data_IF_924643480978
#
_entry.id   IF_924643480978
#
_cell.length_a   1.000
_cell.length_b   1.000
_cell.length_c   1.000
_cell.angle_alpha   90.00
_cell.angle_beta   90.00
_cell.angle_gamma   90.00
#
_symmetry.space_group_name_H-M   'P 1'
#
loop_
_entity.id
_entity.type
_entity.pdbx_description
1 polymer ?
#
# COMPACT_ATOMS: atom_id res chain seq x y z
N UNK A 1 -1.29 -16.37 -17.09
CA UNK A 1 -0.56 -15.97 -16.36
C UNK A 1 -0.11 -14.38 -15.68
N UNK A 2 -1.36 -13.82 -14.99
CA UNK A 2 -0.96 -12.60 -14.39
C UNK A 2 0.32 -12.70 -13.30
N UNK A 3 1.69 -12.27 -13.51
CA UNK A 3 2.91 -12.45 -12.92
C UNK A 3 3.89 -11.33 -12.87
N UNK A 4 4.50 -11.23 -12.01
CA UNK A 4 5.75 -9.77 -11.84
C UNK A 4 5.15 -8.36 -12.23
N UNK A 5 3.65 -8.13 -13.22
CA UNK A 5 3.35 -6.36 -13.19
C UNK A 5 2.33 -6.07 -12.31
N UNK A 6 1.37 -6.34 -11.67
CA UNK A 6 0.44 -6.13 -10.26
C UNK A 6 1.29 -5.44 -9.22
N UNK A 7 2.55 -5.78 -8.84
CA UNK A 7 3.48 -5.18 -7.62
C UNK A 7 4.06 -4.20 -8.25
N UNK A 8 3.98 -3.88 -9.36
CA UNK A 8 4.58 -2.88 -10.06
C UNK A 8 4.12 -1.55 -10.05
N UNK A 9 2.78 -1.38 -9.83
CA UNK A 9 1.67 -0.81 -10.11
C UNK A 9 1.67 0.52 -9.06
N UNK A 10 1.99 -0.04 -7.73
CA UNK A 10 1.95 0.38 -6.49
C UNK A 10 3.70 1.12 -6.03
N UNK A 11 4.35 1.31 -6.98
CA UNK A 11 5.51 1.71 -7.25
C UNK A 11 4.98 3.46 -8.09
N UNK A 12 4.88 4.30 -6.86
CA UNK A 12 4.43 5.48 -7.20
C UNK A 12 5.87 6.25 -7.80
N UNK A 13 6.00 5.98 -9.17
CA UNK A 13 6.61 6.49 -9.75
C UNK A 13 7.04 8.12 -9.98
N UNK A 14 8.11 8.66 -9.43
CA UNK A 14 7.97 10.14 -8.89
C UNK A 14 7.83 11.30 -10.49
N UNK A 15 7.23 10.64 -11.63
CA UNK A 15 7.00 11.16 -12.81
C UNK A 15 5.06 11.74 -12.40
N UNK A 16 4.87 10.50 -11.27
CA UNK A 16 2.64 10.81 -11.61
C UNK A 16 2.95 11.97 -10.22
N UNK A 17 4.01 12.20 -9.49
CA UNK A 17 3.46 13.15 -8.83
C UNK A 17 3.25 14.91 -9.10
N UNK A 18 4.93 15.09 -9.82
CA UNK A 18 5.27 15.92 -10.90
C UNK A 18 4.22 16.23 -11.45
N UNK A 19 3.47 15.37 -12.43
CA UNK A 19 2.19 15.61 -13.16
C UNK A 19 0.98 16.37 -12.73
N UNK A 20 1.24 15.86 -11.39
CA UNK A 20 -0.27 16.02 -11.01
C UNK A 20 0.12 17.41 -9.64
N UNK A 21 1.06 17.86 -9.78
CA UNK A 21 2.01 19.59 -9.87
C UNK A 21 1.71 20.31 -10.94
N UNK A 22 1.70 19.61 -11.85
CA UNK A 22 1.12 20.60 -13.20
C UNK A 22 2.31 20.69 -14.07
N UNK A 23 3.73 20.07 -13.30
CA UNK A 23 5.02 20.01 -14.11
C UNK A 23 5.25 19.02 -14.64
N UNK A 24 5.96 19.26 -15.91
CA UNK A 24 6.70 18.10 -16.75
C UNK A 24 7.82 17.46 -16.16
N UNK A 25 8.23 15.96 -16.37
CA UNK A 25 9.48 15.59 -16.30
C UNK A 25 10.78 16.41 -16.59
N UNK A 26 11.01 17.29 -17.55
CA UNK A 26 11.77 18.35 -18.16
C UNK A 26 12.00 19.63 -16.96
N UNK A 27 10.70 19.70 -16.03
CA UNK A 27 10.24 21.04 -15.26
C UNK A 27 11.32 21.01 -13.88
N UNK A 28 11.77 19.79 -13.76
CA UNK A 28 12.68 20.09 -12.20
C UNK A 28 13.44 21.49 -12.60
N UNK A 29 13.75 21.63 -13.46
CA UNK A 29 14.89 23.30 -13.23
C UNK A 29 14.44 24.43 -12.54
N UNK A 30 12.47 24.19 -13.00
CA UNK A 30 11.87 25.20 -12.11
C UNK A 30 11.60 25.12 -10.91
N UNK A 31 11.44 23.93 -10.34
CA UNK A 31 11.63 23.69 -8.43
C UNK A 31 12.89 24.28 -8.83
N UNK A 32 13.70 23.73 -8.97
CA UNK A 32 15.29 23.93 -7.92
C UNK A 32 15.54 26.04 -7.95
N UNK A 33 14.73 26.51 -9.16
CA UNK A 33 14.61 27.94 -9.49
C UNK A 33 13.80 28.85 -7.96
N UNK A 34 12.55 27.90 -8.46
CA UNK A 34 11.56 28.16 -6.81
C UNK A 34 12.32 28.00 -5.61
N UNK A 35 13.39 26.96 -5.20
CA UNK A 35 13.89 26.99 -3.92
C UNK A 35 15.46 27.98 -3.73
N UNK A 36 15.90 28.09 -5.29
CA UNK A 36 16.59 29.29 -4.63
C UNK A 36 16.00 30.53 -4.73
N UNK A 37 15.16 30.69 -5.15
CA UNK A 37 14.46 32.35 -4.54
C UNK A 37 13.66 32.25 -3.70
N UNK A 38 13.52 31.01 -2.95
CA UNK A 38 12.87 31.22 -1.27
C UNK A 38 14.01 31.19 -0.61
N UNK A 39 15.25 30.69 -0.63
CA UNK A 39 15.82 30.57 -0.28
C UNK A 39 17.20 31.82 0.24
N UNK A 40 16.64 32.89 -1.06
CA UNK A 40 16.95 34.26 -1.48
C UNK A 40 15.91 35.36 -0.68
N UNK A 41 14.75 34.73 -0.18
CA UNK A 41 13.86 35.89 0.19
C UNK A 41 13.04 36.82 -0.83
N UNK A 42 13.28 36.28 -1.81
CA UNK A 42 13.00 37.27 -2.94
C UNK A 42 11.94 36.74 -3.73
N UNK A 43 10.88 35.76 -2.85
CA UNK A 43 10.00 34.71 -3.55
C UNK A 43 8.70 36.14 -4.32
N UNK A 44 8.37 35.78 -5.25
CA UNK A 44 6.69 36.27 -5.92
C UNK A 44 5.86 35.71 -5.35
N UNK A 45 5.07 36.31 -4.38
CA UNK A 45 3.76 35.48 -3.37
C UNK A 45 2.85 34.33 -4.34
N UNK A 46 2.67 33.59 -4.08
CA UNK A 46 2.53 32.17 -4.50
C UNK A 46 0.62 32.73 -5.49
N UNK A 47 0.68 33.26 -6.76
CA UNK A 47 -0.40 33.25 -6.95
C UNK A 47 -1.54 31.94 -7.51
N UNK A 48 -1.40 30.91 -6.29
CA UNK A 48 -2.77 30.01 -6.18
C UNK A 48 -3.90 30.36 -6.95
N UNK A 49 -4.04 30.07 -7.88
CA UNK A 49 -5.24 29.52 -8.56
C UNK A 49 -6.41 29.71 -7.90
N UNK A 50 -7.51 30.64 -8.03
CA UNK A 50 -8.59 30.58 -7.13
C UNK A 50 -9.58 29.37 -7.94
N UNK A 51 -9.40 28.25 -7.80
CA UNK A 51 -9.99 27.05 -8.88
C UNK A 51 -8.61 26.02 -9.27
N UNK A 52 -8.44 25.58 -7.75
CA UNK A 52 -6.82 24.18 -8.72
C UNK A 52 -8.24 23.15 -8.16
N UNK A 53 -8.53 22.00 -9.51
CA UNK A 53 -9.88 21.73 -8.77
C UNK A 53 -8.75 20.18 -8.20
N UNK A 54 -9.41 19.71 -6.82
CA UNK A 54 -9.10 18.83 -5.87
C UNK A 54 -8.38 17.74 -6.64
N UNK A 55 -7.01 17.13 -6.03
CA UNK A 55 -6.56 15.91 -6.82
C UNK A 55 -7.65 14.99 -6.80
N UNK A 56 -7.85 14.54 -7.85
CA UNK A 56 -8.89 13.37 -7.43
C UNK A 56 -7.77 12.24 -6.21
N UNK A 57 -8.73 11.47 -5.62
CA UNK A 57 -7.98 10.77 -4.07
C UNK A 57 -7.94 9.63 -4.92
N UNK A 58 -6.67 9.12 -5.26
CA UNK A 58 -6.15 7.86 -5.71
C UNK A 58 -7.09 6.77 -5.34
N UNK A 59 -7.05 5.75 -5.93
CA UNK A 59 -7.93 4.68 -5.70
C UNK A 59 -7.56 3.95 -4.60
N UNK A 60 -8.42 3.93 -3.83
CA UNK A 60 -8.09 2.95 -2.46
C UNK A 60 -6.83 1.62 -2.48
N UNK A 61 -5.90 1.58 -1.92
CA UNK A 61 -5.04 0.32 -2.22
C UNK A 61 -5.80 -1.21 -2.16
N UNK A 62 -5.62 -2.13 -3.09
CA UNK A 62 -6.32 -3.35 -3.13
C UNK A 62 -5.75 -4.20 -1.92
N UNK A 63 -6.11 -4.47 -0.58
CA UNK A 63 -6.19 -5.52 -0.01
C UNK A 63 -6.61 -6.61 -0.19
N UNK A 64 -7.39 -6.90 -0.78
CA UNK A 64 -8.45 -8.10 -1.29
C UNK A 64 -7.89 -8.94 -2.28
N UNK A 65 -7.57 -10.35 -2.70
CA UNK A 65 -7.10 -10.29 -3.73
C UNK A 65 -7.74 -12.42 -3.65
N UNK A 66 -8.81 -12.51 -4.27
CA UNK A 66 -9.28 -13.74 -4.59
C UNK A 66 -8.78 -15.25 -5.33
N UNK A 67 -7.14 -15.27 -4.57
CA UNK A 67 -6.26 -16.25 -5.11
C UNK A 67 -6.39 -17.44 -3.88
N UNK A 68 -6.86 -18.93 -4.72
CA UNK A 68 -6.82 -20.08 -4.13
C UNK A 68 -5.45 -20.94 -3.88
N UNK A 69 -5.34 -21.93 -3.05
CA UNK A 69 -4.15 -22.35 -2.72
C UNK A 69 -4.48 -22.79 -1.44
N UNK A 70 -2.87 -23.71 -1.18
CA UNK A 70 -2.55 -24.31 0.06
C UNK A 70 -1.92 -23.74 0.50
N UNK A 71 -1.80 -23.19 2.23
CA UNK A 71 -0.83 -22.89 2.79
C UNK A 71 -0.74 -23.75 3.32
N UNK A 72 0.75 -24.28 4.02
CA UNK A 72 1.24 -25.22 4.99
C UNK A 72 2.07 -24.42 5.85
N UNK A 73 2.15 -24.20 7.15
CA UNK A 73 2.34 -23.69 8.54
C UNK A 73 3.99 -24.26 8.80
N UNK A 74 4.94 -23.93 8.90
CA UNK A 74 6.69 -24.10 8.74
C UNK A 74 6.34 -24.86 10.14
N UNK A 75 7.48 -26.21 9.68
CA UNK A 75 7.90 -26.91 10.51
C UNK A 75 8.46 -26.42 12.10
N UNK A 76 9.19 -25.42 11.53
CA UNK A 76 10.02 -24.61 12.46
C UNK A 76 9.19 -23.77 13.60
N UNK A 77 7.86 -23.70 13.38
CA UNK A 77 7.22 -22.91 14.24
C UNK A 77 7.21 -23.33 15.76
N UNK A 78 7.40 -22.76 16.98
CA UNK A 78 7.30 -23.27 17.77
C UNK A 78 5.86 -22.99 18.35
N UNK A 79 5.04 -22.16 18.23
CA UNK A 79 3.43 -21.79 18.25
C UNK A 79 2.61 -22.30 17.21
N UNK A 80 1.49 -22.78 17.32
CA UNK A 80 0.34 -22.62 16.37
C UNK A 80 -0.29 -21.03 15.57
N UNK A 81 -0.22 -21.28 14.74
CA UNK A 81 -0.95 -20.07 14.30
C UNK A 81 -2.77 -19.92 14.68
N UNK A 82 -2.67 -18.98 15.48
CA UNK A 82 -3.93 -18.46 15.84
C UNK A 82 -5.00 -18.06 15.01
N UNK A 83 -5.89 -18.93 15.01
CA UNK A 83 -7.23 -18.63 13.64
C UNK A 83 -7.93 -17.97 14.37
N UNK A 84 -8.85 -16.80 13.73
CA UNK A 84 -10.00 -15.92 13.91
C UNK A 84 -11.15 -16.18 13.03
N UNK A 85 -12.28 -15.60 13.07
CA UNK A 85 -13.39 -15.68 12.96
C UNK A 85 -13.39 -14.63 11.61
N UNK A 86 -13.01 -14.00 11.55
CA UNK A 86 -12.70 -12.62 10.22
C UNK A 86 -11.16 -11.67 10.46
N UNK A 87 -11.10 -11.14 9.47
CA UNK A 87 -10.10 -10.70 9.43
C UNK A 87 -9.57 -9.70 10.40
N UNK A 88 -8.09 -9.88 11.19
CA UNK A 88 -8.12 -8.13 12.12
C UNK A 88 -7.68 -9.03 13.50
N UNK A 89 -6.99 -8.19 13.70
CA UNK A 89 -6.38 -8.63 15.32
C UNK A 89 -7.29 -8.47 16.52
N UNK A 90 -8.49 -7.60 16.02
CA UNK A 90 -9.31 -7.21 17.33
C UNK A 90 -10.78 -8.15 16.92
N UNK A 91 -10.48 -9.64 16.15
CA UNK A 91 -11.58 -10.30 16.14
C UNK A 91 -11.49 -11.60 17.04
N UNK A 92 -12.89 -12.03 17.08
CA UNK A 92 -13.16 -13.63 17.84
C UNK A 92 -12.22 -14.51 17.53
N UNK A 93 -11.34 -15.23 18.51
CA UNK A 93 -10.31 -15.97 18.05
C UNK A 93 -11.09 -17.32 18.19
N UNK A 94 -10.96 -18.37 17.03
CA UNK A 94 -11.57 -19.89 17.46
C UNK A 94 -11.05 -20.42 17.98
N UNK A 95 -12.03 -21.85 18.19
CA UNK A 95 -11.71 -22.44 19.60
C UNK A 95 -9.89 -23.12 19.47
N UNK A 96 -9.19 -23.32 20.34
CA UNK A 96 -7.78 -24.08 20.45
C UNK A 96 -7.50 -25.16 19.45
N UNK A 97 -8.46 -25.78 19.18
CA UNK A 97 -8.71 -27.17 18.48
C UNK A 97 -8.37 -26.73 16.66
N UNK A 98 -9.48 -25.64 16.27
CA UNK A 98 -8.97 -24.88 15.08
C UNK A 98 -7.96 -24.22 14.67
N UNK A 99 -6.93 -24.15 15.70
CA UNK A 99 -5.97 -23.26 15.11
C UNK A 99 -4.93 -24.32 14.58
N UNK A 100 -3.98 -23.67 13.60
CA UNK A 100 -3.13 -24.38 12.50
C UNK A 100 -1.64 -24.06 13.35
N UNK A 101 -1.43 -26.19 13.79
CA UNK A 101 -0.28 -26.24 14.52
C UNK A 101 0.78 -26.35 13.22
N UNK A 102 2.06 -26.37 13.63
CA UNK A 102 2.98 -26.47 13.30
C UNK A 102 2.87 -27.90 12.02
N UNK A 103 3.67 -27.44 10.73
CA UNK A 103 3.61 -28.66 9.69
C UNK A 103 2.03 -29.13 8.95
N UNK A 104 0.80 -28.01 9.78
CA UNK A 104 -0.42 -28.50 9.21
C UNK A 104 -0.64 -27.58 8.15
N UNK A 105 -1.56 -27.83 7.18
CA UNK A 105 -1.81 -27.05 6.11
C UNK A 105 -3.28 -26.84 5.94
N UNK A 106 -3.87 -25.88 5.31
CA UNK A 106 -5.11 -25.37 5.55
C UNK A 106 -5.04 -24.65 3.77
N UNK A 107 -6.29 -25.29 3.46
CA UNK A 107 -6.57 -24.75 1.65
C UNK A 107 -7.31 -23.09 2.03
N UNK A 108 -7.26 -22.34 1.28
CA UNK A 108 -7.61 -20.98 1.30
C UNK A 108 -8.15 -19.92 -0.30
N UNK A 109 -9.27 -19.55 0.04
CA UNK A 109 -9.74 -18.94 -1.32
C UNK A 109 -9.56 -17.42 -1.45
N UNK A 110 -8.99 -16.93 -0.44
CA UNK A 110 -8.12 -15.41 -0.55
C UNK A 110 -7.06 -15.01 0.38
N UNK A 111 -6.81 -14.41 -0.32
CA UNK A 111 -5.59 -13.74 0.72
C UNK A 111 -5.76 -11.92 0.88
N UNK A 112 -5.64 -11.60 2.26
CA UNK A 112 -6.16 -10.49 2.52
C UNK A 112 -4.93 -9.43 3.03
N UNK A 113 -4.55 -8.48 2.34
CA UNK A 113 -3.36 -7.56 3.75
C UNK A 113 -4.15 -6.52 4.56
N UNK A 114 -3.73 -6.86 5.63
CA UNK A 114 -3.98 -6.15 6.82
C UNK A 114 -3.23 -4.88 6.81
N UNK A 115 -3.95 -3.23 6.30
CA UNK A 115 -3.35 -2.13 6.49
C UNK A 115 -3.64 -1.78 7.80
N UNK A 116 -4.37 -1.83 8.56
CA UNK A 116 -4.68 -1.53 9.52
C UNK A 116 -3.65 -1.49 11.16
N UNK A 117 -3.04 -3.00 10.89
CA UNK A 117 -2.30 -3.34 11.76
C UNK A 117 -0.64 -3.28 11.05
N UNK A 118 -0.52 -2.64 10.00
CA UNK A 118 1.00 -2.68 9.32
C UNK A 118 1.71 -4.51 8.85
N UNK A 119 0.93 -5.50 9.45
CA UNK A 119 1.41 -6.49 9.10
C UNK A 119 1.81 -7.21 7.80
N UNK A 120 3.04 -7.17 7.21
CA UNK A 120 3.55 -7.42 5.91
C UNK A 120 3.81 -8.22 5.25
#
# INVERSE_FOLDING_TARGET
MPGHQDIQYDKQDPSNILSACGYGRHDIAIIDNLVIKYMQDDSPIPKVAPNVAKSKSGKPPKTVWPWKGEFTASKSNTDPIVVRRAFGMDKEEVDNDSWIKPDEWVLFDQVIKDVKNKMW
#
